data_IF_025516281235
#
_entry.id   IF_025516281235
#
_cell.length_a   1.000
_cell.length_b   1.000
_cell.length_c   1.000
_cell.angle_alpha   90.00
_cell.angle_beta   90.00
_cell.angle_gamma   90.00
#
_symmetry.space_group_name_H-M   'P 1'
#
loop_
_entity.id
_entity.type
_entity.pdbx_description
1 polymer ?
#
# COMPACT_ATOMS: atom_id res chain seq x y z
N UNK A 1 -34.54 11.93 -3.59
CA UNK A 1 -33.83 12.09 -2.49
C UNK A 1 -32.68 11.11 -2.74
N UNK A 2 -31.25 11.83 -2.66
CA UNK A 2 -30.07 11.50 -3.91
C UNK A 2 -29.20 10.42 -3.54
N UNK A 3 -29.32 9.34 -4.53
CA UNK A 3 -28.50 8.22 -4.48
C UNK A 3 -27.05 9.20 -4.45
N UNK A 4 -26.39 8.07 -3.31
CA UNK A 4 -24.70 9.08 -2.80
C UNK A 4 -24.24 8.19 -3.79
N UNK A 5 -23.43 8.67 -5.22
CA UNK A 5 -22.44 7.93 -6.25
C UNK A 5 -21.17 7.28 -5.13
N UNK A 6 -21.23 6.72 -4.45
CA UNK A 6 -20.06 5.95 -3.84
C UNK A 6 -19.05 6.06 -4.85
N UNK A 7 -18.59 7.31 -5.11
CA UNK A 7 -17.22 7.34 -5.62
C UNK A 7 -15.97 6.15 -5.75
N UNK A 8 -16.21 5.46 -6.28
CA UNK A 8 -15.14 3.89 -6.37
C UNK A 8 -13.71 5.38 -6.14
N UNK A 9 -13.23 5.07 -4.66
CA UNK A 9 -11.74 6.00 -4.90
C UNK A 9 -10.88 4.70 -5.48
N UNK A 10 -10.17 4.90 -6.42
CA UNK A 10 -8.82 4.16 -7.31
C UNK A 10 -7.74 3.64 -6.14
N UNK A 11 -7.51 2.57 -5.64
CA UNK A 11 -6.17 2.18 -5.07
C UNK A 11 -4.80 2.83 -6.04
N UNK A 12 -4.20 3.58 -4.78
CA UNK A 12 -3.19 3.66 -4.88
C UNK A 12 -1.92 3.86 -4.09
N UNK A 13 -0.31 3.11 -4.52
CA UNK A 13 0.50 3.25 -4.19
C UNK A 13 1.83 3.72 -3.73
N UNK A 14 2.27 4.87 -3.17
CA UNK A 14 3.49 5.93 -3.25
C UNK A 14 4.17 5.52 -1.98
N UNK A 15 5.29 6.39 -2.65
CA UNK A 15 6.33 6.22 -1.23
C UNK A 15 6.87 7.57 -1.24
N UNK A 16 6.57 8.10 -0.38
CA UNK A 16 6.80 9.28 0.41
C UNK A 16 8.34 9.34 1.08
N UNK A 17 9.31 10.26 1.10
CA UNK A 17 10.44 10.50 1.54
C UNK A 17 11.19 9.27 1.20
N UNK A 18 12.26 8.50 2.20
CA UNK A 18 12.83 7.60 2.09
C UNK A 18 12.29 5.95 2.37
N UNK A 19 11.11 6.76 3.59
CA UNK A 19 10.86 4.86 4.07
C UNK A 19 9.15 5.16 4.39
N UNK A 20 8.71 5.86 3.98
CA UNK A 20 6.87 6.21 4.46
C UNK A 20 6.39 5.52 3.27
N UNK A 21 5.47 4.49 2.93
CA UNK A 21 4.43 3.44 2.21
C UNK A 21 3.25 4.74 2.54
N UNK A 22 2.37 5.74 1.48
CA UNK A 22 1.53 5.94 1.45
C UNK A 22 0.55 4.98 0.63
N UNK A 23 -0.70 4.36 1.26
CA UNK A 23 -1.50 3.77 0.54
C UNK A 23 -2.97 4.59 0.66
N UNK A 24 -3.95 5.06 -0.51
CA UNK A 24 -4.94 5.84 -0.19
C UNK A 24 -6.30 4.99 -1.35
N UNK A 25 -7.33 4.64 -0.93
CA UNK A 25 -8.49 3.97 -1.71
C UNK A 25 -8.41 2.50 -1.00
N UNK A 26 -8.07 2.11 -0.50
CA UNK A 26 -8.06 0.86 0.43
C UNK A 26 -8.21 0.91 1.86
N UNK A 27 -8.89 1.49 1.88
CA UNK A 27 -9.82 1.37 3.35
C UNK A 27 -10.53 -0.48 3.49
N UNK A 28 -10.20 -1.44 4.64
CA UNK A 28 -10.80 -2.96 4.61
C UNK A 28 -9.57 -3.59 3.71
N UNK A 29 -8.86 -3.33 2.76
CA UNK A 29 -8.22 -4.57 2.03
C UNK A 29 -6.52 -4.95 2.83
N UNK A 30 -6.44 -5.96 2.42
CA UNK A 30 -5.08 -5.94 2.89
C UNK A 30 -3.49 -5.71 2.43
N UNK A 31 -2.89 -5.16 2.88
CA UNK A 31 -1.57 -4.53 2.52
C UNK A 31 -0.76 -5.58 3.11
N UNK A 32 0.22 -6.21 1.55
CA UNK A 32 1.33 -7.36 1.92
C UNK A 32 2.35 -6.33 1.33
N UNK A 33 3.80 -6.83 1.77
CA UNK A 33 4.84 -6.13 1.23
C UNK A 33 6.00 -7.43 0.95
N UNK A 34 6.44 -7.94 0.03
CA UNK A 34 7.40 -8.62 -0.14
C UNK A 34 8.92 -7.87 -0.70
N UNK A 35 9.72 -8.91 -0.25
CA UNK A 35 10.78 -9.07 -1.28
C UNK A 35 10.99 -9.56 -2.84
N UNK A 36 11.86 -9.09 -3.35
CA UNK A 36 11.57 -9.69 -5.03
C UNK A 36 12.17 -11.34 -4.67
N UNK A 37 12.19 -11.72 -4.00
CA UNK A 37 12.88 -13.06 -3.78
C UNK A 37 11.40 -13.98 -3.36
N UNK A 38 10.47 -13.11 -3.17
CA UNK A 38 8.96 -13.73 -2.85
C UNK A 38 8.43 -13.83 -0.69
N UNK A 39 9.83 -13.58 -0.71
CA UNK A 39 9.32 -13.64 1.11
C UNK A 39 8.44 -12.46 1.45
N UNK A 40 7.44 -12.71 2.07
CA UNK A 40 6.72 -11.80 2.63
C UNK A 40 7.42 -11.10 3.84
N UNK A 41 7.16 -9.74 3.90
CA UNK A 41 7.92 -9.65 4.92
C UNK A 41 6.62 -8.22 5.90
N UNK A 42 5.68 -8.10 5.35
CA UNK A 42 4.61 -7.26 6.32
C UNK A 42 3.59 -7.35 5.41
N UNK A 43 2.51 -7.58 6.68
CA UNK A 43 1.11 -8.15 6.14
C UNK A 43 -0.30 -7.10 7.04
N UNK A 44 -0.64 -6.68 6.73
CA UNK A 44 -1.21 -5.84 7.73
C UNK A 44 -2.81 -5.42 7.02
N UNK A 45 -3.83 -5.12 7.89
CA UNK A 45 -5.68 -4.73 6.96
C UNK A 45 -4.97 -3.09 6.97
N UNK A 46 -5.34 -2.19 6.10
CA UNK A 46 -5.79 -1.05 5.86
C UNK A 46 -7.42 -0.34 6.54
N UNK A 47 -7.12 0.29 7.46
CA UNK A 47 -8.10 0.59 8.42
C UNK A 47 -8.63 2.35 8.52
N UNK A 48 -7.68 2.51 6.73
CA UNK A 48 -8.32 3.81 6.47
C UNK A 48 -8.77 4.39 5.18
N UNK A 49 -9.17 5.06 4.23
CA UNK A 49 -9.15 5.36 2.86
C UNK A 49 -7.68 5.96 2.67
N UNK A 50 -6.70 7.13 3.62
CA UNK A 50 -5.88 7.41 3.57
C UNK A 50 -5.26 6.81 4.60
N UNK A 51 -3.47 6.09 4.29
CA UNK A 51 -2.88 5.80 5.67
C UNK A 51 -1.16 5.90 4.64
N UNK A 52 -0.75 6.08 5.90
CA UNK A 52 1.02 5.97 5.72
C UNK A 52 1.39 5.09 7.01
N UNK A 53 2.54 4.31 6.29
CA UNK A 53 3.40 2.92 6.92
C UNK A 53 4.51 3.66 7.22
N UNK A 54 5.15 3.74 8.24
CA UNK A 54 6.66 3.95 8.49
C UNK A 54 7.21 2.41 7.92
N UNK A 55 8.32 1.95 7.11
CA UNK A 55 8.87 0.80 6.94
C UNK A 55 10.29 0.91 7.15
N UNK A 56 9.72 0.21 7.97
CA UNK A 56 11.57 -0.60 9.01
C UNK A 56 11.94 -1.20 8.19
N UNK A 57 12.37 -1.17 6.92
CA UNK A 57 12.94 -2.15 5.98
C UNK A 57 14.40 -1.79 5.65
N UNK A 58 15.11 -2.37 5.42
CA UNK A 58 16.44 -2.35 4.83
C UNK A 58 16.44 -1.33 3.32
N UNK A 59 17.10 -0.68 2.76
CA UNK A 59 17.31 -0.24 1.69
C UNK A 59 17.21 -1.73 0.58
N UNK A 60 16.72 -1.29 -0.65
CA UNK A 60 16.33 -2.13 -1.64
C UNK A 60 15.26 -2.00 -2.30
N UNK A 61 14.79 -3.39 -3.11
CA UNK A 61 13.66 -3.07 -3.92
C UNK A 61 12.27 -4.05 -3.78
N UNK A 62 11.17 -3.70 -3.39
CA UNK A 62 10.07 -4.54 -2.73
C UNK A 62 9.12 -4.30 -3.64
N UNK A 63 7.63 -5.81 -3.07
CA UNK A 63 6.73 -5.84 -3.81
C UNK A 63 5.48 -5.64 -3.33
N UNK A 64 5.11 -4.42 -3.13
CA UNK A 64 3.93 -4.02 -2.42
C UNK A 64 2.60 -4.35 -2.87
N UNK A 65 1.33 -5.18 -2.42
CA UNK A 65 0.47 -5.52 -2.98
C UNK A 65 -0.66 -4.58 -2.10
N UNK A 66 -1.96 -4.59 -2.62
CA UNK A 66 -3.08 -3.96 -2.15
C UNK A 66 -4.26 -4.50 -2.80
N UNK A 67 -4.85 -5.43 -2.52
CA UNK A 67 -6.40 -5.83 -3.28
C UNK A 67 -5.50 -6.43 -4.40
N UNK A 68 -6.50 -5.74 -5.54
CA UNK A 68 -5.84 -6.19 -6.88
C UNK A 68 -4.79 -5.20 -7.52
N UNK A 69 -4.23 -4.24 -6.86
CA UNK A 69 -2.77 -3.94 -7.39
C UNK A 69 -1.20 -3.92 -6.61
N UNK A 70 -0.34 -4.02 -7.51
CA UNK A 70 0.62 -4.72 -7.32
C UNK A 70 1.85 -3.68 -7.93
N UNK A 71 2.62 -3.35 -7.07
CA UNK A 71 3.38 -2.37 -7.14
C UNK A 71 5.12 -2.10 -7.05
N UNK A 72 6.01 -2.37 -7.57
CA UNK A 72 7.64 -2.16 -7.35
C UNK A 72 7.40 -0.97 -6.56
N UNK A 73 8.58 -1.17 -5.64
CA UNK A 73 8.85 -0.06 -4.82
C UNK A 73 10.18 0.21 -4.53
N UNK A 74 11.17 1.01 -4.40
CA UNK A 74 12.29 1.27 -4.64
C UNK A 74 12.94 2.06 -2.75
N UNK A 75 13.15 1.54 -1.80
CA UNK A 75 13.83 2.15 -0.40
C UNK A 75 15.18 2.34 -0.94
N UNK A 76 15.42 4.24 -0.60
CA UNK A 76 17.20 4.50 -0.74
C UNK A 76 17.47 4.79 0.79
#
# INVERSE_FOLDING_TARGET
>A
MDRVENDIQAISISVVGESVLRVTGAAGQTLSIYKVTGVKVMNIRVDGSDKSYHLNLPQGCYIVKVGNVVRKIALR
#
